data_IF_337191401203
#
_entry.id   IF_337191401203
#
_cell.length_a   1.000
_cell.length_b   1.000
_cell.length_c   1.000
_cell.angle_alpha   90.00
_cell.angle_beta   90.00
_cell.angle_gamma   90.00
#
_symmetry.space_group_name_H-M   'P 1'
#
loop_
_entity.id
_entity.type
_entity.pdbx_description
1 polymer ?
#
# COMPACT_ATOMS: atom_id res chain seq x y z
N UNK A 1 2.75 -5.67 12.36
CA UNK A 1 3.91 -4.74 11.49
C UNK A 1 4.74 -4.06 11.91
N UNK A 2 6.24 -3.97 11.59
CA UNK A 2 6.89 -3.18 11.92
C UNK A 2 7.18 -2.26 10.83
N UNK A 3 7.37 -0.95 11.30
CA UNK A 3 7.85 -0.05 10.29
C UNK A 3 8.30 0.02 8.68
N UNK A 4 9.49 -0.88 9.23
CA UNK A 4 10.29 -1.34 8.11
C UNK A 4 9.42 -2.50 7.27
N UNK A 5 8.32 -3.09 7.85
CA UNK A 5 7.96 -4.30 6.69
C UNK A 5 6.67 -3.41 6.07
N UNK A 6 6.16 -2.25 6.75
CA UNK A 6 5.52 -1.34 5.56
C UNK A 6 5.64 -0.76 4.71
N UNK A 7 6.92 0.09 4.74
CA UNK A 7 7.17 0.37 3.51
C UNK A 7 7.70 -0.46 2.38
N UNK A 8 8.67 -1.54 2.86
CA UNK A 8 9.12 -2.73 1.71
C UNK A 8 7.66 -3.30 1.51
N UNK A 9 6.66 -3.29 1.73
CA UNK A 9 5.24 -3.85 1.26
C UNK A 9 4.78 -2.69 0.08
N UNK A 10 4.82 -1.31 0.78
CA UNK A 10 4.28 -0.03 -0.10
C UNK A 10 5.45 -0.18 -1.63
N UNK A 11 6.77 -0.39 -1.33
CA UNK A 11 7.51 -0.55 -1.92
C UNK A 11 7.35 -1.53 -3.25
N UNK A 12 7.15 -2.82 -2.66
CA UNK A 12 6.91 -3.79 -3.26
C UNK A 12 5.44 -3.57 -4.49
N UNK A 13 4.83 -3.22 -3.52
CA UNK A 13 3.30 -3.00 -4.52
C UNK A 13 3.45 -1.75 -5.62
N UNK A 14 4.16 -1.02 -5.24
CA UNK A 14 4.12 -0.02 -6.02
C UNK A 14 4.96 -0.16 -7.46
N UNK A 15 6.10 -1.03 -6.93
CA UNK A 15 7.03 -2.03 -8.17
C UNK A 15 6.09 -3.34 -9.16
N UNK A 16 5.52 -3.59 -8.51
CA UNK A 16 4.52 -4.77 -9.12
C UNK A 16 3.26 -4.45 -9.81
N UNK A 17 2.60 -3.24 -9.06
CA UNK A 17 1.38 -2.71 -9.86
C UNK A 17 0.94 -1.50 -10.10
N UNK A 18 2.49 -0.78 -9.84
CA UNK A 18 2.79 1.05 -10.65
C UNK A 18 1.37 1.66 -9.38
N UNK A 19 0.42 2.39 -10.37
CA UNK A 19 -0.64 2.88 -10.56
C UNK A 19 -1.94 2.40 -9.79
N UNK A 20 -1.72 0.90 -9.92
CA UNK A 20 -3.07 -0.14 -9.36
C UNK A 20 -2.42 -0.27 -7.95
N UNK A 21 -1.15 0.12 -7.08
CA UNK A 21 -1.02 -0.68 -5.75
C UNK A 21 -1.79 -0.48 -4.73
N UNK A 22 -2.27 0.96 -5.07
CA UNK A 22 -2.90 1.13 -3.42
C UNK A 22 -4.31 0.49 -3.92
N UNK A 23 -5.12 0.11 -4.73
CA UNK A 23 -6.35 -0.27 -4.86
C UNK A 23 -6.43 -2.06 -4.67
N UNK A 24 -5.13 -2.69 -4.59
CA UNK A 24 -5.02 -3.79 -4.98
C UNK A 24 -4.24 -4.05 -3.24
N UNK A 25 -3.67 -3.05 -2.79
CA UNK A 25 -3.67 -2.79 -1.40
C UNK A 25 -5.14 -2.46 -0.08
N UNK A 26 -5.75 -1.97 -0.97
CA UNK A 26 -7.23 -2.03 -0.14
C UNK A 26 -7.84 -2.78 -0.29
N UNK A 27 -7.97 -3.54 -1.24
CA UNK A 27 -8.80 -5.09 -1.43
C UNK A 27 -7.83 -5.90 -0.77
N UNK A 28 -6.84 -6.05 -0.19
CA UNK A 28 -6.30 -7.33 0.37
C UNK A 28 -6.43 -6.73 2.19
N UNK A 29 -6.38 -5.44 2.52
CA UNK A 29 -7.08 -4.73 3.64
C UNK A 29 -8.73 -5.14 3.62
N UNK A 30 -9.83 -5.39 2.70
CA UNK A 30 -10.87 -5.74 2.86
C UNK A 30 -10.86 -7.42 2.86
N UNK A 31 -9.95 -8.58 2.38
CA UNK A 31 -9.65 -9.60 2.75
C UNK A 31 -9.48 -10.00 3.90
N UNK A 32 -8.28 -9.27 4.31
CA UNK A 32 -8.01 -9.33 6.02
C UNK A 32 -9.37 -9.01 7.07
N UNK A 33 -9.93 -7.99 6.78
CA UNK A 33 -11.40 -7.37 7.39
C UNK A 33 -12.31 -8.57 7.22
N UNK A 34 -12.48 -9.31 6.23
CA UNK A 34 -13.21 -10.21 6.00
C UNK A 34 -12.92 -11.31 6.81
N UNK A 35 -12.15 -11.90 6.94
CA UNK A 35 -11.56 -12.99 7.49
C UNK A 35 -11.54 -13.12 9.02
N UNK A 36 -11.59 -11.23 9.07
CA UNK A 36 -12.18 -11.40 10.77
C UNK A 36 -10.12 -11.11 11.71
N UNK A 37 -9.73 -10.78 10.66
CA UNK A 37 -8.11 -10.30 11.36
C UNK A 37 -7.83 -8.54 11.32
N UNK A 38 -8.50 -7.82 12.11
CA UNK A 38 -8.69 -7.00 12.34
C UNK A 38 -6.90 -6.05 12.26
N UNK A 39 -6.41 -6.84 12.99
CA UNK A 39 -5.04 -6.45 13.36
C UNK A 39 -4.18 -6.49 11.64
N UNK A 40 -4.37 -7.38 10.87
CA UNK A 40 -4.08 -7.44 9.52
C UNK A 40 -4.04 -6.69 8.62
N UNK A 41 -5.83 -6.00 8.73
CA UNK A 41 -6.44 -4.76 7.92
C UNK A 41 -5.67 -3.56 8.41
N UNK A 42 -5.47 -2.89 9.41
CA UNK A 42 -4.39 -2.12 10.07
C UNK A 42 -3.30 -2.33 9.66
N UNK A 43 -2.60 -3.54 9.50
CA UNK A 43 -1.18 -3.22 8.85
C UNK A 43 -1.17 -2.65 7.29
N UNK A 44 -2.38 -3.26 6.67
CA UNK A 44 -2.73 -3.17 5.20
C UNK A 44 -3.11 -1.72 4.92
N UNK A 45 -3.93 -1.16 6.11
CA UNK A 45 -3.93 0.37 6.06
C UNK A 45 -2.67 1.60 5.75
N UNK A 46 -2.28 0.94 6.88
CA UNK A 46 -0.73 1.56 6.91
C UNK A 46 0.16 1.51 5.52
N UNK A 47 0.06 0.33 5.08
CA UNK A 47 1.16 -0.02 3.55
C UNK A 47 0.00 0.79 2.73
N UNK A 48 -0.99 0.96 2.58
CA UNK A 48 -1.76 2.30 1.50
C UNK A 48 -1.28 3.59 2.00
N UNK A 49 -1.26 4.05 3.47
CA UNK A 49 -0.95 5.29 3.32
C UNK A 49 0.54 5.65 3.04
N UNK A 50 1.61 4.82 3.24
CA UNK A 50 2.67 4.67 2.91
C UNK A 50 2.95 4.56 1.22
N UNK A 51 2.00 3.88 0.70
CA UNK A 51 1.81 3.74 -0.54
C UNK A 51 1.40 5.74 -1.47
N UNK A 52 0.93 5.85 -0.87
CA UNK A 52 0.35 7.51 -1.07
C UNK A 52 1.61 8.29 -0.24
N UNK A 53 1.97 7.96 0.46
CA UNK A 53 3.49 9.23 0.59
C UNK A 53 4.80 8.88 -0.54
N UNK A 54 4.71 7.50 -0.71
CA UNK A 54 6.13 7.23 -1.94
C UNK A 54 5.41 7.71 -3.24
N UNK A 55 4.12 7.06 -3.50
CA UNK A 55 3.82 7.67 -4.95
C UNK A 55 3.94 9.62 -5.18
N UNK A 56 3.51 10.22 -3.66
CA UNK A 56 3.70 11.99 -3.63
C UNK A 56 5.27 11.80 -4.03
N UNK A 57 5.92 11.28 -3.10
CA UNK A 57 8.04 11.52 -3.30
C UNK A 57 8.28 11.62 -4.60
N UNK A 58 7.60 10.28 -5.51
CA UNK A 58 8.10 10.32 -7.24
C UNK A 58 7.39 11.25 -7.63
N UNK A 59 7.89 12.81 -8.18
CA UNK A 59 7.11 13.66 -8.78
C UNK A 59 6.31 12.56 -10.62
N UNK A 60 5.66 12.74 -10.34
CA UNK A 60 4.94 11.96 -11.64
C UNK A 60 5.70 13.05 -13.10
N UNK A 61 6.60 12.09 -13.64
CA UNK A 61 7.26 13.00 -14.65
C UNK A 61 6.13 14.09 -15.37
N UNK A 62 6.26 15.55 -15.80
CA UNK A 62 5.59 16.41 -16.07
C UNK A 62 5.35 15.73 -17.51
N UNK A 63 3.92 15.11 -18.14
CA UNK A 63 3.80 14.99 -19.34
C UNK A 63 3.98 16.36 -20.05
N UNK A 64 4.60 16.14 -20.58
CA UNK A 64 5.15 17.39 -21.66
C UNK A 64 4.12 17.59 -23.46
#
# INVERSE_FOLDING_TARGET
MTEIEIWSAAYLMLRWYGETARQESARRADEFAAAGDADGAAGWHRVIAAIGQLANRTPARPLH
#
